data_IF_229488256659
#
_entry.id   IF_229488256659
#
_cell.length_a   1.000
_cell.length_b   1.000
_cell.length_c   1.000
_cell.angle_alpha   90.00
_cell.angle_beta   90.00
_cell.angle_gamma   90.00
#
_symmetry.space_group_name_H-M   'P 1'
#
loop_
_entity.id
_entity.type
_entity.pdbx_description
1 polymer ?
#
# COMPACT_ATOMS: atom_id res chain seq x y z
N UNK A 1 -49.04 9.21 47.72
CA UNK A 1 -49.42 10.41 46.98
C UNK A 1 -48.22 11.11 46.79
N UNK A 2 -48.11 11.63 45.99
CA UNK A 2 -46.92 12.54 45.65
C UNK A 2 -46.80 13.81 46.01
N UNK A 3 -45.98 14.62 46.12
CA UNK A 3 -45.00 15.73 45.63
C UNK A 3 -44.75 16.93 46.98
N UNK A 4 -43.76 17.73 46.97
CA UNK A 4 -42.61 17.86 46.04
C UNK A 4 -41.60 19.04 46.95
N UNK A 5 -40.22 19.17 46.36
CA UNK A 5 -38.97 19.67 46.70
C UNK A 5 -38.57 20.66 47.66
N UNK A 6 -37.27 20.49 47.96
CA UNK A 6 -37.09 22.05 48.00
C UNK A 6 -35.48 21.59 47.99
N UNK A 7 -34.74 22.37 47.28
CA UNK A 7 -33.08 23.55 47.79
C UNK A 7 -31.96 22.18 48.65
N UNK A 8 -31.50 22.46 47.87
CA UNK A 8 -30.38 23.14 47.67
C UNK A 8 -28.91 22.74 47.92
N UNK A 9 -27.72 23.59 47.36
CA UNK A 9 -26.75 23.47 47.89
C UNK A 9 -25.78 21.84 47.35
N UNK A 10 -24.62 22.32 46.17
CA UNK A 10 -23.55 22.80 46.67
C UNK A 10 -22.75 23.35 45.51
N UNK A 11 -21.99 24.74 45.71
CA UNK A 11 -21.09 25.48 44.75
C UNK A 11 -19.90 24.66 44.68
N UNK A 12 -19.58 24.65 42.63
CA UNK A 12 -18.19 25.02 42.53
C UNK A 12 -16.96 24.41 43.17
N UNK A 13 -16.86 23.31 43.28
CA UNK A 13 -15.37 22.85 43.00
C UNK A 13 -15.48 21.60 42.28
N UNK A 14 -15.72 21.71 41.08
CA UNK A 14 -15.25 20.92 40.05
C UNK A 14 -13.41 20.00 40.37
N UNK A 15 -13.85 19.12 41.07
CA UNK A 15 -12.01 18.51 41.42
C UNK A 15 -11.87 18.31 39.84
N UNK A 16 -10.58 18.19 40.03
CA UNK A 16 -10.11 17.55 38.02
C UNK A 16 -10.49 16.08 38.48
N UNK A 17 -10.71 15.50 39.31
CA UNK A 17 -11.46 13.83 39.25
C UNK A 17 -12.62 13.84 38.04
N UNK A 18 -13.34 15.13 38.25
CA UNK A 18 -14.11 15.20 36.94
C UNK A 18 -14.42 15.46 35.90
N UNK A 19 -12.89 16.16 35.45
CA UNK A 19 -12.25 16.15 34.28
C UNK A 19 -11.47 14.27 33.69
N UNK A 20 -11.08 14.11 34.85
CA UNK A 20 -10.64 12.43 34.76
C UNK A 20 -11.93 11.63 34.40
N UNK A 21 -12.92 11.67 35.19
CA UNK A 21 -14.01 10.75 35.09
C UNK A 21 -14.93 10.81 33.77
N UNK A 22 -14.92 11.96 32.96
CA UNK A 22 -15.61 11.93 31.49
C UNK A 22 -14.52 11.79 30.48
N UNK A 23 -13.80 11.22 30.96
CA UNK A 23 -12.50 10.58 29.49
C UNK A 23 -12.47 9.06 29.97
N UNK A 24 -13.08 8.78 30.85
CA UNK A 24 -13.62 7.06 30.75
C UNK A 24 -14.85 6.37 30.26
N UNK A 25 -15.20 7.24 29.34
CA UNK A 25 -16.63 7.00 28.95
C UNK A 25 -16.66 7.44 27.63
N UNK A 26 -15.26 7.65 26.91
CA UNK A 26 -15.28 7.55 25.37
C UNK A 26 -14.40 6.46 24.98
N UNK A 27 -15.00 5.24 25.20
CA UNK A 27 -14.93 3.92 25.17
C UNK A 27 -16.25 3.53 24.49
N UNK A 28 -16.79 4.51 24.00
CA UNK A 28 -18.08 3.91 22.28
C UNK A 28 -16.77 3.73 21.50
N UNK A 29 -16.55 2.40 21.39
CA UNK A 29 -16.63 1.50 20.24
C UNK A 29 -16.56 3.04 18.99
N UNK A 30 -16.11 3.69 18.60
CA UNK A 30 -16.11 4.09 17.00
C UNK A 30 -14.84 2.56 16.42
N UNK A 31 -15.67 1.07 16.57
CA UNK A 31 -15.20 0.54 15.98
C UNK A 31 -15.82 0.85 14.36
N UNK A 32 -15.03 1.22 13.26
CA UNK A 32 -15.01 1.35 11.98
C UNK A 32 -15.71 0.17 11.71
N UNK A 33 -16.69 0.38 11.06
CA UNK A 33 -17.29 -1.12 10.43
C UNK A 33 -15.94 -1.99 9.41
N UNK A 34 -15.79 -3.06 10.45
CA UNK A 34 -14.81 -4.02 9.90
C UNK A 34 -15.15 -4.50 8.25
N UNK A 35 -14.71 -3.98 7.60
CA UNK A 35 -14.70 -4.12 6.30
C UNK A 35 -14.80 -5.78 5.70
N UNK A 36 -15.54 -5.62 5.16
CA UNK A 36 -15.03 -7.52 4.39
C UNK A 36 -13.85 -7.97 4.11
N UNK A 37 -13.14 -8.95 4.11
CA UNK A 37 -11.79 -9.41 3.78
C UNK A 37 -11.55 -8.78 2.30
N UNK A 38 -12.39 -8.92 1.69
CA UNK A 38 -11.97 -8.26 0.19
C UNK A 38 -12.25 -6.86 -0.57
N UNK A 39 -12.90 -6.27 0.83
CA UNK A 39 -13.35 -4.74 0.42
C UNK A 39 -11.78 -3.87 1.36
N UNK A 40 -10.95 -4.57 2.37
CA UNK A 40 -9.49 -4.05 3.21
C UNK A 40 -8.80 -3.85 1.88
N UNK A 41 -8.67 -5.11 1.42
CA UNK A 41 -7.81 -5.85 0.05
C UNK A 41 -7.84 -4.40 -1.12
N UNK A 42 -9.28 -4.24 -1.48
CA UNK A 42 -9.44 -3.28 -2.30
C UNK A 42 -8.82 -1.93 -1.95
N UNK A 43 -9.12 -1.78 -0.67
CA UNK A 43 -8.29 -0.70 0.00
C UNK A 43 -7.15 -0.57 0.03
N UNK A 44 -6.60 -1.70 0.41
CA UNK A 44 -5.32 -1.44 0.47
C UNK A 44 -4.38 -1.09 -1.17
N UNK A 45 -4.95 -2.12 -1.85
CA UNK A 45 -4.68 -2.07 -3.48
C UNK A 45 -4.23 -0.61 -3.70
N UNK A 46 -5.67 0.12 -3.39
CA UNK A 46 -5.84 1.97 -3.66
C UNK A 46 -4.70 2.37 -3.15
N UNK A 47 -4.07 1.96 -2.12
CA UNK A 47 -3.83 3.36 -1.09
C UNK A 47 -2.24 2.84 -1.60
N UNK A 48 -1.90 1.34 -1.56
CA UNK A 48 -0.60 1.10 -2.51
C UNK A 48 -0.45 1.70 -3.70
N UNK A 49 -1.58 1.82 -4.18
CA UNK A 49 -1.40 2.75 -6.04
C UNK A 49 -1.02 4.28 -5.47
N UNK A 50 -1.59 4.88 -4.29
CA UNK A 50 -1.02 6.16 -3.92
C UNK A 50 0.04 6.59 -3.82
N UNK A 51 0.44 5.97 -3.03
CA UNK A 51 1.98 5.33 -2.09
C UNK A 51 3.03 5.65 -2.83
N UNK A 52 3.12 4.39 -3.78
CA UNK A 52 3.72 4.70 -4.83
C UNK A 52 3.85 5.59 -5.67
N UNK A 53 2.90 6.62 -6.09
CA UNK A 53 3.43 7.63 -7.02
C UNK A 53 4.13 8.85 -6.03
N UNK A 54 3.85 8.42 -4.41
CA UNK A 54 5.02 9.43 -3.81
C UNK A 54 6.65 8.82 -4.15
N UNK A 55 6.81 7.62 -4.01
CA UNK A 55 7.85 7.23 -4.21
C UNK A 55 8.49 7.33 -5.96
N UNK A 56 7.77 7.46 -6.74
CA UNK A 56 7.74 7.83 -8.09
C UNK A 56 8.66 9.27 -8.14
N UNK A 57 7.89 10.23 -7.47
CA UNK A 57 8.37 11.39 -7.01
C UNK A 57 9.23 11.91 -6.33
N UNK A 58 9.88 10.99 -5.37
CA UNK A 58 10.98 11.48 -4.37
C UNK A 58 11.93 10.45 -4.92
N UNK A 59 11.98 9.02 -5.86
CA UNK A 59 12.65 8.53 -6.29
C UNK A 59 12.81 8.10 -7.79
N UNK A 60 12.97 8.87 -8.67
CA UNK A 60 12.65 9.13 -10.06
C UNK A 60 13.81 8.74 -11.04
N UNK A 61 14.81 8.13 -10.06
CA UNK A 61 15.76 7.54 -10.57
C UNK A 61 16.15 5.94 -10.58
N UNK A 62 15.20 5.44 -9.86
CA UNK A 62 14.92 3.73 -8.67
C UNK A 62 13.40 3.66 -9.57
N UNK A 63 12.83 4.40 -9.15
CA UNK A 63 10.98 4.28 -9.54
C UNK A 63 10.70 4.98 -10.60
N UNK A 64 10.39 4.53 -12.13
CA UNK A 64 10.41 4.89 -13.00
C UNK A 64 9.20 3.92 -14.11
N UNK A 65 7.96 4.35 -14.31
CA UNK A 65 7.22 3.38 -15.42
C UNK A 65 7.68 3.12 -16.83
N UNK A 66 8.29 4.58 -17.20
CA UNK A 66 9.20 3.78 -17.98
C UNK A 66 10.35 3.35 -18.53
N UNK A 67 11.23 3.44 -17.24
CA UNK A 67 12.35 2.85 -17.40
C UNK A 67 12.80 2.11 -15.96
N UNK A 68 12.14 0.75 -16.02
CA UNK A 68 11.79 0.07 -14.30
C UNK A 68 13.05 -0.40 -14.53
N UNK A 69 13.43 -0.16 -12.98
CA UNK A 69 15.15 -0.72 -12.37
C UNK A 69 14.38 -1.82 -11.79
N UNK A 70 15.31 -3.18 -11.79
CA UNK A 70 15.29 -4.04 -10.52
C UNK A 70 15.58 -3.53 -9.56
N UNK A 71 14.97 -3.66 -8.22
CA UNK A 71 15.10 -3.12 -6.81
C UNK A 71 15.88 -4.51 -6.31
N UNK A 72 17.39 -3.14 -5.14
CA UNK A 72 18.06 -3.87 -4.28
C UNK A 72 17.22 -5.06 -3.45
N UNK A 73 17.59 -5.95 -2.93
CA UNK A 73 16.89 -6.82 -1.85
C UNK A 73 17.01 -5.43 -0.49
N UNK A 74 16.40 -5.88 0.32
CA UNK A 74 16.35 -4.82 1.87
C UNK A 74 15.84 -3.33 0.78
N UNK A 75 15.53 -2.95 0.10
CA UNK A 75 15.39 -1.36 -0.33
C UNK A 75 14.41 -0.86 0.57
N UNK A 76 13.47 -1.75 1.25
CA UNK A 76 12.25 -1.24 2.10
C UNK A 76 13.05 -0.38 3.85
N UNK A 77 14.24 -1.30 3.93
CA UNK A 77 14.50 -0.42 5.14
C UNK A 77 14.91 0.63 4.38
N UNK A 78 15.98 1.11 3.76
CA UNK A 78 16.67 2.15 3.06
C UNK A 78 15.39 3.50 2.93
N UNK A 79 14.20 2.69 2.53
CA UNK A 79 13.24 3.46 2.33
C UNK A 79 12.74 3.84 3.71
N UNK A 80 12.21 3.48 4.24
CA UNK A 80 11.55 3.68 5.69
C UNK A 80 12.92 4.42 6.81
N UNK A 81 14.18 4.50 6.46
CA UNK A 81 14.96 5.68 7.13
C UNK A 81 14.44 7.16 6.59
N UNK A 82 14.31 6.83 4.75
CA UNK A 82 14.35 8.47 4.28
C UNK A 82 12.92 8.54 4.61
N UNK A 83 11.59 7.72 4.76
CA UNK A 83 10.50 8.45 4.28
C UNK A 83 9.60 7.83 5.53
N UNK A 84 10.21 7.01 6.55
CA UNK A 84 9.31 6.57 7.78
C UNK A 84 8.55 7.54 8.43
N UNK A 85 8.94 8.98 7.58
CA UNK A 85 8.42 10.07 9.06
C UNK A 85 6.93 9.99 7.99
N UNK A 86 6.81 9.94 6.45
CA UNK A 86 5.58 10.31 5.79
C UNK A 86 5.04 8.83 6.03
N UNK A 87 5.55 7.82 5.54
CA UNK A 87 5.09 6.14 5.45
C UNK A 87 5.53 5.53 6.29
N UNK A 88 4.97 4.88 6.84
CA UNK A 88 5.29 3.74 7.59
C UNK A 88 5.67 2.04 6.94
N UNK A 89 6.52 1.54 7.34
CA UNK A 89 7.27 0.38 6.86
C UNK A 89 6.36 -0.47 5.89
N UNK A 90 5.34 -0.89 6.55
CA UNK A 90 3.98 -1.61 5.81
C UNK A 90 3.31 -1.40 4.49
N UNK A 91 3.24 0.68 4.35
CA UNK A 91 2.73 1.24 3.50
C UNK A 91 4.12 0.97 2.48
N UNK A 92 5.23 1.37 2.59
CA UNK A 92 6.09 1.26 1.71
C UNK A 92 6.39 -0.53 1.07
N UNK A 93 6.36 -1.11 2.39
CA UNK A 93 6.45 -2.80 1.36
C UNK A 93 5.21 -3.36 0.15
N UNK A 94 3.57 -2.56 1.21
CA UNK A 94 2.58 -3.06 0.13
C UNK A 94 2.76 -2.22 -1.20
N UNK A 95 3.36 -0.78 -1.26
CA UNK A 95 3.55 0.43 -2.55
C UNK A 95 4.90 -0.76 -3.37
N UNK A 96 5.63 -1.16 -2.94
CA UNK A 96 7.10 -1.71 -3.01
C UNK A 96 6.15 -2.75 -4.42
N UNK A 97 5.55 -4.05 -3.42
CA UNK A 97 4.84 -5.02 -4.07
C UNK A 97 3.88 -4.48 -5.16
N UNK A 98 2.86 -3.34 -5.30
CA UNK A 98 1.99 -3.41 -5.99
C UNK A 98 3.21 -2.82 -7.25
N UNK A 99 4.47 -2.13 -7.19
CA UNK A 99 5.46 -1.62 -8.20
C UNK A 99 5.76 -3.08 -9.06
N UNK A 100 6.37 -3.94 -8.00
CA UNK A 100 7.13 -5.28 -8.52
C UNK A 100 6.16 -6.16 -9.25
N UNK A 101 5.10 -6.20 -9.14
CA UNK A 101 4.07 -6.99 -9.70
C UNK A 101 3.47 -6.57 -10.69
N UNK A 102 3.74 -5.43 -11.71
CA UNK A 102 3.56 -4.81 -12.63
C UNK A 102 4.10 -5.84 -13.82
N UNK A 103 3.77 -5.44 -14.79
CA UNK A 103 3.80 -6.45 -15.93
C UNK A 103 5.58 -5.69 -16.45
N UNK A 104 5.26 -4.47 -16.58
CA UNK A 104 6.72 -4.00 -17.25
C UNK A 104 7.79 -3.89 -16.07
N UNK A 105 7.43 -4.04 -15.15
CA UNK A 105 8.78 -4.60 -14.15
C UNK A 105 9.19 -5.92 -14.37
N UNK A 106 8.23 -6.51 -14.22
CA UNK A 106 8.79 -8.22 -14.40
C UNK A 106 9.29 -8.20 -16.10
N UNK A 107 9.09 -7.40 -17.15
CA UNK A 107 9.85 -7.72 -17.83
C UNK A 107 10.79 -7.13 -17.97
N UNK A 108 11.07 -5.98 -17.44
CA UNK A 108 12.60 -5.49 -17.16
C UNK A 108 13.47 -6.40 -16.15
N UNK A 109 12.82 -6.77 -15.58
CA UNK A 109 13.96 -7.53 -14.65
C UNK A 109 14.30 -8.77 -15.26
N UNK A 110 13.56 -9.76 -16.16
CA UNK A 110 14.07 -10.75 -17.08
C UNK A 110 15.24 -10.23 -18.04
N UNK A 111 15.39 -9.31 -18.25
CA UNK A 111 16.12 -8.93 -19.28
C UNK A 111 17.09 -8.17 -18.80
N UNK A 112 17.60 -7.80 -17.18
CA UNK A 112 17.96 -7.53 -16.63
C UNK A 112 19.20 -8.52 -15.72
N UNK A 113 20.71 -8.05 -15.55
CA UNK A 113 21.55 -8.85 -14.59
C UNK A 113 21.80 -8.69 -13.02
N UNK A 114 21.21 -7.40 -13.40
CA UNK A 114 22.02 -6.69 -11.76
C UNK A 114 20.77 -5.89 -11.18
N UNK A 115 20.73 -5.45 -9.97
CA UNK A 115 19.41 -4.89 -8.98
C UNK A 115 20.20 -3.62 -9.06
N UNK A 116 19.30 -2.22 -8.36
CA UNK A 116 19.91 -0.88 -8.03
C UNK A 116 19.20 -0.62 -7.06
N UNK A 117 20.34 0.36 -6.27
CA UNK A 117 19.81 1.13 -5.18
C UNK A 117 19.14 2.05 -5.56
N UNK A 118 18.75 3.18 -4.39
CA UNK A 118 18.10 4.45 -4.08
C UNK A 118 18.79 5.51 -5.34
N UNK A 119 20.42 5.68 -5.48
CA UNK A 119 20.92 6.46 -6.25
C UNK A 119 21.13 5.96 -7.93
N UNK A 120 20.35 4.95 -8.17
CA UNK A 120 20.45 3.71 -8.97
C UNK A 120 22.43 3.36 -9.61
N UNK A 121 22.67 2.96 -8.56
CA UNK A 121 24.31 2.31 -8.70
C UNK A 121 23.75 0.73 -8.98
N UNK A 122 24.57 0.01 -9.09
CA UNK A 122 24.66 -1.74 -8.86
C UNK A 122 24.80 -2.18 -7.61
N UNK A 123 23.56 -2.88 -7.41
CA UNK A 123 23.78 -3.46 -5.88
C UNK A 123 23.21 -4.70 -5.69
N UNK A 124 24.43 -5.66 -6.68
CA UNK A 124 23.75 -7.06 -6.58
C UNK A 124 23.75 -7.72 -7.70
N UNK A 125 23.97 -8.51 -8.00
CA UNK A 125 23.33 -9.75 -9.23
C UNK A 125 21.93 -10.35 -8.75
N UNK A 126 21.42 -10.24 -10.12
CA UNK A 126 19.97 -11.45 -9.73
C UNK A 126 20.79 -12.78 -9.74
N UNK A 127 20.60 -13.79 -9.30
CA UNK A 127 20.43 -15.26 -9.51
C UNK A 127 19.62 -15.48 -10.49
N UNK A 128 20.68 -16.37 -11.38
CA UNK A 128 19.51 -17.71 -12.50
C UNK A 128 18.23 -18.17 -11.54
N UNK A 129 18.15 -18.45 -10.45
CA UNK A 129 16.55 -18.61 -9.95
C UNK A 129 15.84 -17.91 -10.20
N UNK A 130 16.11 -16.75 -9.62
CA UNK A 130 15.14 -15.25 -9.75
C UNK A 130 15.03 -14.87 -11.29
N UNK A 131 15.65 -15.04 -11.82
CA UNK A 131 15.26 -15.24 -12.79
C UNK A 131 14.33 -16.23 -13.93
N UNK A 132 14.82 -17.51 -13.10
CA UNK A 132 13.94 -18.82 -14.34
C UNK A 132 12.60 -18.44 -13.57
N UNK A 133 12.55 -17.96 -12.70
CA UNK A 133 11.12 -17.94 -11.74
C UNK A 133 10.29 -16.40 -12.27
N UNK A 134 11.13 -15.33 -12.45
CA UNK A 134 10.38 -14.22 -13.18
C UNK A 134 9.91 -14.63 -14.44
N UNK A 135 10.59 -15.42 -14.84
CA UNK A 135 10.38 -15.55 -17.00
C UNK A 135 8.95 -16.45 -16.67
N UNK A 136 8.80 -17.45 -16.26
CA UNK A 136 7.60 -18.15 -16.02
C UNK A 136 6.75 -17.50 -15.23
N UNK A 137 6.81 -16.21 -14.25
CA UNK A 137 5.92 -15.42 -14.10
C UNK A 137 5.36 -14.53 -15.43
N UNK A 138 6.17 -14.14 -16.32
CA UNK A 138 6.59 -13.43 -16.96
C UNK A 138 5.74 -13.56 -18.26
N UNK A 139 5.89 -15.00 -18.37
CA UNK A 139 5.09 -15.43 -19.74
C UNK A 139 3.71 -15.79 -19.26
N UNK A 140 3.19 -16.05 -18.02
CA UNK A 140 2.09 -16.25 -17.39
C UNK A 140 1.54 -14.82 -17.84
N UNK A 141 2.26 -13.85 -17.18
CA UNK A 141 1.05 -12.76 -17.75
C UNK A 141 0.93 -12.06 -18.91
N UNK A 142 1.83 -12.79 -19.70
CA UNK A 142 1.87 -12.20 -20.96
C UNK A 142 0.82 -13.09 -21.80
N UNK A 143 0.59 -14.23 -21.44
CA UNK A 143 -0.72 -15.24 -21.78
C UNK A 143 -2.06 -14.82 -21.45
N UNK A 144 -2.20 -14.34 -20.33
CA UNK A 144 -3.24 -13.91 -19.64
C UNK A 144 -3.75 -12.52 -20.04
N UNK A 145 -2.85 -11.54 -20.50
CA UNK A 145 -3.03 -10.17 -21.19
C UNK A 145 -3.41 -10.55 -22.50
N UNK A 146 -2.89 -11.63 -23.52
CA UNK A 146 -2.91 -11.63 -24.97
C UNK A 146 -4.58 -12.54 -24.92
N UNK A 147 -5.09 -13.34 -23.82
CA UNK A 147 -6.35 -13.65 -23.69
C UNK A 147 -7.39 -12.86 -23.52
N UNK A 148 -7.30 -11.87 -22.93
CA UNK A 148 -8.09 -10.26 -22.38
C UNK A 148 -8.13 -9.60 -23.29
N UNK A 149 -7.51 -9.49 -24.65
CA UNK A 149 -7.36 -8.75 -25.57
C UNK A 149 -8.46 -9.23 -26.35
N UNK A 150 -8.16 -10.63 -26.88
CA UNK A 150 -9.13 -11.66 -28.05
C UNK A 150 -10.55 -11.52 -27.05
N UNK A 151 -10.83 -11.22 -26.01
CA UNK A 151 -12.15 -11.36 -25.95
C UNK A 151 -12.63 -9.67 -25.97
N UNK A 152 -11.61 -8.94 -25.68
CA UNK A 152 -12.37 -7.22 -25.97
C UNK A 152 -12.90 -7.65 -27.98
N UNK A 153 -12.53 -7.95 -28.38
CA UNK A 153 -11.87 -7.66 -29.76
C UNK A 153 -13.34 -8.88 -30.46
N UNK A 154 -13.46 -10.06 -29.81
CA UNK A 154 -14.95 -10.59 -30.07
C UNK A 154 -16.34 -10.22 -29.65
N UNK A 155 -16.14 -9.32 -28.83
CA UNK A 155 -17.42 -8.09 -27.79
C UNK A 155 -17.83 -7.24 -29.02
N UNK A 156 -16.78 -6.74 -29.27
CA UNK A 156 -16.57 -5.40 -30.13
C UNK A 156 -17.19 -6.16 -31.90
N UNK A 157 -16.87 -7.30 -32.52
CA UNK A 157 -17.84 -7.84 -33.54
C UNK A 157 -18.84 -8.36 -33.04
N UNK A 158 -19.75 -8.39 -32.08
CA UNK A 158 -20.86 -8.89 -32.60
C UNK A 158 -22.09 -7.61 -32.07
N UNK A 159 -21.83 -6.90 -32.49
CA UNK A 159 -22.80 -5.29 -31.99
C UNK A 159 -22.95 -4.55 -33.33
N UNK A 160 -22.89 -4.72 -34.38
CA UNK A 160 -22.77 -4.62 -35.93
C UNK A 160 -24.01 -6.01 -36.31
#
# INVERSE_FOLDING_TARGET
>A
MNSTTSSGDCKHRITIERLLLLSEDVKQNEELPKLSKKEQRKEESKQAKIDIKLLLKEFPILFNWEETKPLKIGISEELSEKLGVLLPIDRIKSAIRYYVRSMKYTETFVKSSHRYDLEGKISGEISEQNLTDATKYYEGLKAFFAKKNQKTEKEEVKQD
#
